data_IF_867710028443
#
_entry.id   IF_867710028443
#
_cell.length_a   1.000
_cell.length_b   1.000
_cell.length_c   1.000
_cell.angle_alpha   90.00
_cell.angle_beta   90.00
_cell.angle_gamma   90.00
#
_symmetry.space_group_name_H-M   'P 1'
#
loop_
_entity.id
_entity.type
_entity.pdbx_description
1 polymer ?
#
# COMPACT_ATOMS: atom_id res chain seq x y z
N UNK A 1 -0.10 -16.48 -3.72
CA UNK A 1 -0.75 -15.65 -2.95
C UNK A 1 -0.61 -14.50 -3.21
N UNK A 2 -0.97 -13.38 -3.42
CA UNK A 2 -0.06 -11.97 -2.73
C UNK A 2 -1.43 -11.22 -2.77
N UNK A 3 -1.18 -10.05 -2.05
CA UNK A 3 -2.21 -9.04 -1.49
C UNK A 3 -2.67 -8.25 -3.23
N UNK A 4 -4.53 -8.36 -3.79
CA UNK A 4 -5.14 -7.75 -4.72
C UNK A 4 -5.38 -6.42 -4.09
N UNK A 5 -6.08 -5.73 -5.91
CA UNK A 5 -6.59 -4.68 -5.30
C UNK A 5 -8.30 -4.65 -5.42
N UNK A 6 -8.32 -6.08 -5.30
CA UNK A 6 -9.76 -6.41 -4.45
C UNK A 6 -9.30 -6.30 -3.01
N UNK A 7 -8.19 -6.80 -3.00
CA UNK A 7 -8.01 -6.57 -1.29
C UNK A 7 -8.47 -5.50 -0.54
N UNK A 8 -7.49 -4.39 -1.53
CA UNK A 8 -7.46 -3.05 -0.70
C UNK A 8 -8.64 -2.29 -1.39
N UNK A 9 -9.42 -2.52 -1.76
CA UNK A 9 -10.56 -2.25 -2.05
C UNK A 9 -11.60 -2.61 -1.15
N UNK A 10 -11.52 -3.92 -0.78
CA UNK A 10 -12.40 -4.91 0.62
C UNK A 10 -11.96 -4.13 2.43
N UNK A 11 -10.58 -4.23 1.69
CA UNK A 11 -10.11 -4.36 3.61
C UNK A 11 -10.82 -2.87 3.98
N UNK A 12 -9.69 -1.92 2.74
CA UNK A 12 -9.86 -0.59 3.34
C UNK A 12 -10.89 0.40 2.95
N UNK A 13 -11.60 0.46 1.71
CA UNK A 13 -13.03 1.05 1.30
C UNK A 13 -12.30 2.26 0.57
N UNK A 14 -10.74 2.12 0.27
CA UNK A 14 -10.63 2.93 -0.42
C UNK A 14 -10.36 3.27 -1.98
N UNK A 15 -10.00 4.32 -2.90
CA UNK A 15 -10.33 4.15 -4.68
C UNK A 15 -9.06 3.39 -5.04
N UNK A 16 -9.28 2.75 -5.78
CA UNK A 16 -8.19 1.50 -6.49
C UNK A 16 -8.65 2.07 -7.85
N UNK A 17 -9.28 3.22 -8.65
CA UNK A 17 -9.35 3.54 -9.76
C UNK A 17 -8.85 4.98 -9.56
N UNK A 18 -8.68 5.80 -10.75
CA UNK A 18 -8.78 7.01 -10.91
C UNK A 18 -7.26 7.91 -11.48
N UNK A 19 -7.28 9.29 -10.73
CA UNK A 19 -6.32 9.61 -11.14
C UNK A 19 -5.16 8.73 -10.85
N UNK A 20 -3.26 9.12 -11.86
CA UNK A 20 -2.51 8.60 -10.80
C UNK A 20 -2.23 9.37 -9.83
N UNK A 21 -1.65 8.84 -8.71
CA UNK A 21 -0.57 9.13 -7.68
C UNK A 21 0.87 9.43 -7.64
N UNK A 22 1.00 10.62 -8.40
CA UNK A 22 2.05 10.88 -8.94
C UNK A 22 2.39 12.77 -9.24
N UNK A 23 4.02 13.36 -8.68
CA UNK A 23 4.04 14.74 -9.07
C UNK A 23 5.08 14.56 -9.94
N UNK A 24 4.86 15.38 -10.78
CA UNK A 24 5.91 15.31 -11.80
C UNK A 24 7.06 16.41 -11.68
N UNK A 25 8.30 16.12 -11.68
CA UNK A 25 9.65 16.85 -11.34
C UNK A 25 9.86 16.85 -10.25
N UNK A 26 9.49 16.14 -8.79
CA UNK A 26 9.43 17.08 -7.33
C UNK A 26 10.70 15.89 -6.94
N UNK A 27 10.99 15.23 -7.76
CA UNK A 27 12.08 14.11 -7.27
C UNK A 27 13.67 14.82 -7.09
N UNK A 28 13.66 16.24 -8.06
CA UNK A 28 14.95 16.74 -8.69
C UNK A 28 15.32 17.90 -7.20
N UNK A 29 15.71 17.28 -6.29
CA UNK A 29 16.51 18.42 -5.30
C UNK A 29 17.01 19.55 -5.65
N UNK A 30 16.53 21.11 -5.97
CA UNK A 30 17.59 21.89 -7.01
C UNK A 30 17.58 22.91 -5.57
N UNK A 31 18.10 24.36 -5.87
CA UNK A 31 17.71 25.53 -4.70
C UNK A 31 16.19 25.96 -5.61
N UNK A 32 15.84 26.02 -6.93
CA UNK A 32 14.86 26.46 -7.40
C UNK A 32 13.49 25.36 -6.61
N UNK A 33 14.07 24.56 -6.48
CA UNK A 33 13.01 23.20 -6.21
C UNK A 33 12.35 23.76 -4.23
N UNK A 34 13.78 23.70 -3.49
CA UNK A 34 13.46 24.32 -2.20
C UNK A 34 12.97 25.74 -2.26
N UNK A 35 12.72 26.77 -2.73
CA UNK A 35 11.89 27.53 -2.77
C UNK A 35 10.26 27.67 -3.13
N UNK A 36 10.02 26.77 -3.78
CA UNK A 36 8.65 26.45 -4.22
C UNK A 36 8.08 25.74 -3.14
N UNK A 37 8.77 24.80 -2.91
CA UNK A 37 8.71 23.82 -1.35
C UNK A 37 8.38 24.79 -0.12
N UNK A 38 8.56 25.49 -0.14
CA UNK A 38 9.05 26.56 1.05
C UNK A 38 7.58 27.63 0.18
N UNK A 39 7.61 27.98 -0.67
CA UNK A 39 6.40 28.65 -0.90
C UNK A 39 5.45 28.08 -1.04
N UNK A 40 4.62 26.54 -1.03
CA UNK A 40 3.70 25.94 -1.13
C UNK A 40 4.08 25.35 0.60
N UNK A 41 4.52 24.87 1.11
CA UNK A 41 4.62 25.09 2.39
C UNK A 41 3.39 26.15 3.11
N UNK A 42 4.44 27.30 3.06
CA UNK A 42 3.74 28.42 3.69
C UNK A 42 1.70 28.67 3.31
N UNK A 43 2.03 28.84 1.78
CA UNK A 43 0.65 28.71 1.04
C UNK A 43 -0.73 28.00 1.62
N UNK A 44 -0.39 26.12 1.37
CA UNK A 44 -1.18 25.50 1.51
C UNK A 44 -1.21 25.29 3.23
N UNK A 45 -0.19 25.06 4.40
CA UNK A 45 -0.56 24.90 5.44
C UNK A 45 -0.86 26.36 6.26
N UNK A 46 -1.31 27.54 5.35
CA UNK A 46 -1.12 28.65 6.28
C UNK A 46 0.31 29.18 7.50
N UNK A 47 1.01 29.08 6.98
CA UNK A 47 2.37 29.39 8.23
C UNK A 47 3.55 30.57 6.98
N UNK A 48 4.23 30.78 8.11
CA UNK A 48 4.53 32.22 7.72
C UNK A 48 5.93 31.45 6.57
N UNK A 49 6.52 32.05 5.76
CA UNK A 49 7.79 31.85 5.18
C UNK A 49 8.92 31.37 5.75
N UNK A 50 9.08 32.30 6.96
CA UNK A 50 10.30 31.75 7.62
C UNK A 50 9.81 30.89 8.48
N UNK A 51 8.58 30.21 9.15
CA UNK A 51 8.65 29.10 9.88
C UNK A 51 8.59 28.16 9.06
N UNK A 52 7.86 28.44 7.59
CA UNK A 52 8.47 26.84 6.35
C UNK A 52 9.79 27.23 6.06
N UNK A 53 10.39 27.89 5.77
CA UNK A 53 11.91 27.65 5.76
C UNK A 53 13.29 27.23 6.87
N UNK A 54 12.75 27.38 7.88
CA UNK A 54 13.33 27.08 9.04
C UNK A 54 12.85 25.24 9.40
N UNK A 55 11.41 25.03 9.02
CA UNK A 55 11.16 23.70 8.89
C UNK A 55 11.78 22.61 7.98
N UNK A 56 11.95 23.09 6.39
CA UNK A 56 12.48 22.65 5.31
C UNK A 56 13.74 23.04 5.21
N UNK A 57 14.57 23.53 6.38
CA UNK A 57 15.93 24.07 6.18
C UNK A 57 16.17 22.66 7.52
N UNK A 58 15.79 22.33 8.62
CA UNK A 58 16.23 20.99 9.67
C UNK A 58 15.76 19.84 9.16
N UNK A 59 14.83 19.59 8.21
CA UNK A 59 14.20 18.51 7.69
C UNK A 59 14.81 17.96 6.74
N UNK A 60 16.25 19.15 6.12
CA UNK A 60 17.23 18.55 4.58
C UNK A 60 16.62 17.89 3.52
N UNK A 61 15.70 18.43 2.88
CA UNK A 61 15.64 17.90 1.88
C UNK A 61 14.03 18.81 1.43
N UNK A 62 13.17 18.27 0.43
CA UNK A 62 11.68 18.96 -0.05
C UNK A 62 11.08 17.59 0.65
N UNK A 63 11.15 17.86 2.20
CA UNK A 63 10.17 17.33 3.31
C UNK A 63 10.20 18.37 4.66
N UNK A 64 8.80 17.81 5.52
CA UNK A 64 8.95 18.45 6.57
C UNK A 64 8.25 17.18 7.70
N UNK A 65 8.58 18.06 9.08
CA UNK A 65 8.72 16.49 10.01
C UNK A 65 7.29 16.52 10.55
N UNK A 66 6.24 15.02 10.97
CA UNK A 66 5.86 15.36 11.70
C UNK A 66 5.62 15.22 12.80
N UNK A 67 6.21 15.39 13.72
CA UNK A 67 6.18 16.46 15.08
C UNK A 67 5.71 17.91 14.74
N UNK A 68 6.69 18.40 14.03
CA UNK A 68 6.20 19.63 13.34
C UNK A 68 4.64 19.94 13.29
N UNK A 69 4.33 18.73 12.35
CA UNK A 69 3.14 19.39 12.08
C UNK A 69 1.88 18.90 13.27
N UNK A 70 2.26 17.68 14.18
CA UNK A 70 1.46 17.35 15.21
C UNK A 70 1.61 18.74 16.29
N UNK A 71 2.95 19.23 16.67
CA UNK A 71 3.01 20.31 17.38
C UNK A 71 1.85 21.60 16.90
N UNK A 72 2.07 22.10 15.84
CA UNK A 72 1.28 22.86 15.25
C UNK A 72 -0.46 23.26 14.89
N UNK A 73 -0.90 21.85 14.74
CA UNK A 73 -2.14 21.54 14.59
C UNK A 73 -2.58 20.91 15.98
N UNK A 74 -2.16 20.30 16.42
CA UNK A 74 -2.94 19.35 17.29
C UNK A 74 -2.57 19.97 18.82
N UNK A 75 -1.60 21.56 19.19
CA UNK A 75 -1.97 21.84 20.56
C UNK A 75 -2.92 23.32 20.21
N UNK A 76 -3.38 23.81 19.04
CA UNK A 76 -4.15 25.04 18.85
C UNK A 76 -5.40 24.83 19.38
N UNK A 77 -5.84 23.27 19.55
CA UNK A 77 -7.42 23.47 20.09
C UNK A 77 -8.17 24.06 21.35
N UNK A 78 -6.76 24.80 22.64
CA UNK A 78 -7.06 25.03 23.22
C UNK A 78 -6.19 26.36 23.96
N UNK A 79 -5.96 27.31 22.77
CA UNK A 79 -6.00 28.82 23.15
C UNK A 79 -7.09 29.64 22.37
N UNK A 80 -7.44 30.57 23.09
CA UNK A 80 -8.62 31.56 23.00
C UNK A 80 -7.78 32.28 22.18
N UNK A 81 -6.70 32.71 22.02
CA UNK A 81 -6.20 34.04 21.45
C UNK A 81 -5.20 33.60 19.84
N UNK A 82 -5.27 32.48 19.39
CA UNK A 82 -4.30 32.11 18.05
C UNK A 82 -5.64 32.30 17.16
N UNK A 83 -4.79 33.16 15.77
CA UNK A 83 -5.95 33.21 14.63
C UNK A 83 -5.75 31.91 13.99
N UNK A 84 -7.10 30.92 14.10
CA UNK A 84 -6.61 29.75 13.61
C UNK A 84 -6.49 29.59 11.81
N UNK A 85 -5.70 28.99 11.83
CA UNK A 85 -5.20 28.79 10.30
C UNK A 85 -6.33 28.35 9.58
N UNK A 86 -7.02 28.89 8.36
CA UNK A 86 -7.91 28.65 7.38
C UNK A 86 -8.32 27.12 7.80
N UNK A 87 -9.34 26.29 7.78
CA UNK A 87 -9.70 24.99 7.95
C UNK A 87 -8.98 24.19 7.08
N UNK A 88 -9.36 24.57 6.07
CA UNK A 88 -8.63 23.75 4.61
C UNK A 88 -6.64 23.65 4.75
N UNK A 89 -6.25 24.82 5.11
CA UNK A 89 -5.02 24.27 6.23
C UNK A 89 -4.66 23.09 6.90
N UNK A 90 -5.77 23.53 8.00
CA UNK A 90 -5.45 22.36 9.13
C UNK A 90 -5.70 20.82 8.32
N UNK A 91 -6.92 21.28 7.80
CA UNK A 91 -7.20 19.85 6.98
C UNK A 91 -6.30 19.31 6.19
N UNK A 92 -5.43 19.76 5.32
CA UNK A 92 -4.63 19.71 4.63
C UNK A 92 -3.09 19.02 5.68
N UNK A 93 -2.81 19.67 6.27
CA UNK A 93 -1.61 19.39 7.53
C UNK A 93 -2.49 17.36 8.10
N UNK A 94 -3.30 17.69 8.71
CA UNK A 94 -4.51 16.27 8.90
C UNK A 94 -3.71 15.28 8.14
N UNK A 95 -4.31 15.35 6.27
CA UNK A 95 -4.64 14.64 5.55
C UNK A 95 -2.89 14.10 5.36
N UNK A 96 -1.71 15.25 5.50
CA UNK A 96 -0.56 14.58 4.86
C UNK A 96 0.05 13.92 6.05
N UNK A 97 -0.03 14.38 7.10
CA UNK A 97 0.05 13.84 8.70
C UNK A 97 -0.40 12.08 8.49
N UNK A 98 -1.77 12.40 8.49
CA UNK A 98 -2.21 10.81 8.45
C UNK A 98 -1.92 9.60 6.91
N UNK A 99 -2.03 10.27 5.69
CA UNK A 99 -1.21 9.54 4.75
C UNK A 99 0.27 9.04 5.24
N UNK A 100 1.29 10.00 5.53
CA UNK A 100 2.44 9.71 5.82
C UNK A 100 2.64 8.46 7.22
N UNK A 101 1.61 8.38 7.72
CA UNK A 101 1.79 7.12 8.91
C UNK A 101 0.82 6.30 8.54
N UNK A 102 0.05 6.11 7.15
CA UNK A 102 -0.59 4.78 7.31
C UNK A 102 -0.21 4.53 5.67
N UNK A 103 -0.78 5.09 4.50
CA UNK A 103 -1.16 4.53 3.02
C UNK A 103 0.58 4.74 2.95
N UNK A 104 1.35 5.99 3.23
CA UNK A 104 2.65 5.72 2.54
C UNK A 104 3.99 5.96 3.28
N UNK A 105 3.44 5.60 4.51
CA UNK A 105 4.11 4.97 5.94
C UNK A 105 6.24 5.01 5.14
N UNK A 106 6.88 5.33 5.36
CA UNK A 106 8.36 5.43 5.02
C UNK A 106 8.95 4.87 6.57
N UNK A 107 10.43 4.84 6.04
CA UNK A 107 11.31 3.61 7.01
C UNK A 107 12.15 5.09 8.11
N UNK A 108 12.21 6.24 7.96
CA UNK A 108 12.19 7.49 8.56
C UNK A 108 11.32 7.77 9.76
N UNK A 109 10.00 7.32 9.64
CA UNK A 109 9.15 7.20 10.61
C UNK A 109 9.00 8.39 10.93
N UNK A 110 9.81 9.88 10.82
CA UNK A 110 9.79 10.91 11.06
C UNK A 110 9.40 12.38 10.43
N UNK A 111 9.73 12.04 9.42
CA UNK A 111 9.39 12.93 7.78
C UNK A 111 8.32 12.64 7.14
N UNK A 112 8.16 13.77 6.27
CA UNK A 112 6.78 13.09 5.23
C UNK A 112 7.45 14.39 4.02
N UNK A 113 6.93 13.93 2.80
CA UNK A 113 7.57 14.75 1.41
C UNK A 113 6.19 15.42 1.24
N UNK A 114 7.04 16.61 0.98
CA UNK A 114 5.85 17.57 0.28
C UNK A 114 5.49 17.41 -0.94
N UNK A 115 6.08 16.35 -1.81
CA UNK A 115 5.14 16.08 -3.00
C UNK A 115 3.64 15.21 -2.36
N UNK A 116 3.31 14.97 -0.96
CA UNK A 116 2.16 14.47 -1.20
C UNK A 116 1.53 15.85 -0.70
N UNK A 117 1.76 17.03 0.01
CA UNK A 117 0.99 18.23 0.26
C UNK A 117 0.80 19.04 -1.36
N UNK A 118 1.35 18.81 -2.38
CA UNK A 118 1.44 19.33 -3.97
C UNK A 118 -0.19 18.48 -4.17
N UNK A 119 -0.52 17.04 -4.31
CA UNK A 119 -1.27 16.62 -4.34
C UNK A 119 -2.53 16.42 -3.19
N UNK A 120 -2.41 17.52 -2.75
CA UNK A 120 -3.39 18.02 -1.34
C UNK A 120 -3.94 19.78 -1.87
N UNK A 121 -3.10 20.31 -2.70
CA UNK A 121 -3.64 21.29 -3.01
C UNK A 121 -4.98 21.71 -3.15
N UNK A 122 -6.22 21.35 -4.30
CA UNK A 122 -7.38 20.82 -4.48
C UNK A 122 -7.47 19.90 -3.48
N UNK A 123 -8.48 20.11 -2.31
CA UNK A 123 -9.32 18.79 -1.42
C UNK A 123 -10.30 18.16 -2.09
N UNK A 124 -11.00 18.59 -2.71
CA UNK A 124 -12.04 18.15 -3.53
C UNK A 124 -11.57 17.39 -4.55
N UNK A 125 -10.16 16.91 -5.08
CA UNK A 125 -9.92 16.51 -6.02
C UNK A 125 -8.93 14.87 -5.29
N UNK A 126 -9.14 15.24 -4.13
CA UNK A 126 -8.20 14.08 -3.34
C UNK A 126 -8.90 12.78 -3.57
N UNK A 127 -10.11 12.68 -3.46
CA UNK A 127 -10.91 11.29 -3.76
C UNK A 127 -11.20 10.76 -5.16
N UNK A 128 -10.05 11.66 -6.29
CA UNK A 128 -10.26 11.01 -7.73
C UNK A 128 -9.29 10.21 -7.56
N UNK A 129 -8.31 10.34 -6.23
CA UNK A 129 -6.92 9.34 -7.17
C UNK A 129 -6.73 8.15 -6.50
N UNK A 130 -6.09 7.43 -7.56
CA UNK A 130 -5.99 5.75 -6.78
C UNK A 130 -5.44 5.57 -5.54
N UNK A 131 -5.81 5.89 -4.82
CA UNK A 131 -4.94 6.05 -3.64
C UNK A 131 -4.43 4.55 -2.73
N UNK A 132 -5.64 3.68 -3.44
CA UNK A 132 -5.45 2.27 -3.23
C UNK A 132 -4.54 1.56 -4.01
N UNK A 133 -4.48 1.64 -4.77
CA UNK A 133 -3.87 1.05 -6.65
C UNK A 133 -2.04 1.74 -5.93
N UNK A 134 -2.10 3.07 -5.71
CA UNK A 134 -0.84 3.68 -5.56
C UNK A 134 -0.19 3.41 -4.07
N UNK A 135 -0.83 3.22 -2.88
CA UNK A 135 -0.68 2.53 -1.85
C UNK A 135 -0.03 1.14 -1.67
N UNK A 136 -0.62 0.48 -2.83
CA UNK A 136 -0.59 -1.14 -3.12
C UNK A 136 0.83 -1.04 -3.80
N UNK A 137 1.44 -0.58 -4.79
CA UNK A 137 2.38 -0.57 -5.74
C UNK A 137 3.79 0.06 -4.44
N UNK A 138 3.08 1.44 -3.36
CA UNK A 138 4.46 1.22 -2.73
C UNK A 138 4.51 0.36 -1.54
N UNK A 139 3.32 -0.50 -0.95
CA UNK A 139 3.56 -1.87 -0.46
C UNK A 139 4.57 -2.78 -0.94
N UNK A 140 4.09 -2.75 -2.34
CA UNK A 140 4.87 -3.91 -3.24
C UNK A 140 6.73 -3.65 -3.33
N UNK A 141 6.74 -2.50 -3.14
CA UNK A 141 8.30 -2.18 -2.97
C UNK A 141 8.79 -2.65 -1.89
N UNK A 142 8.06 -2.10 -1.17
CA UNK A 142 8.55 -2.08 0.33
C UNK A 142 8.77 -3.85 0.96
N UNK A 143 7.67 -4.67 0.17
CA UNK A 143 7.90 -6.13 0.66
C UNK A 143 9.15 -6.79 -0.52
N UNK A 144 9.36 -6.43 -1.66
CA UNK A 144 10.34 -6.93 -2.03
C UNK A 144 11.63 -6.71 -1.97
N UNK A 145 11.81 -5.37 -0.83
CA UNK A 145 13.01 -4.82 -0.34
C UNK A 145 12.94 -5.58 1.02
N UNK A 146 12.45 -5.69 1.96
CA UNK A 146 12.43 -6.63 3.15
C UNK A 146 12.93 -7.87 2.91
N UNK A 147 12.74 -8.32 1.50
CA UNK A 147 12.99 -9.77 1.30
C UNK A 147 14.71 -9.79 1.66
N UNK A 148 15.56 -8.35 1.58
CA UNK A 148 16.63 -8.47 1.57
C UNK A 148 17.06 -9.29 3.28
N UNK A 149 19.01 -9.64 3.42
CA UNK A 149 19.18 -10.00 4.53
C UNK A 149 19.45 -8.48 5.62
N UNK A 150 20.12 -7.14 4.82
CA UNK A 150 20.18 -6.71 5.84
C UNK A 150 19.02 -5.22 6.15
N UNK A 151 17.47 -5.92 5.39
CA UNK A 151 16.48 -4.86 6.34
C UNK A 151 15.98 -5.59 7.16
N UNK A 152 15.71 -4.93 8.25
CA UNK A 152 15.19 -5.13 9.47
C UNK A 152 14.07 -3.99 9.40
N UNK A 153 13.41 -3.38 9.18
CA UNK A 153 12.21 -2.67 9.04
C UNK A 153 11.61 -2.43 7.49
N UNK A 154 10.00 -2.88 7.71
CA UNK A 154 9.03 -2.34 6.49
C UNK A 154 8.27 -1.30 6.24
N UNK A 155 7.95 -0.63 5.38
CA UNK A 155 7.32 0.04 5.12
C UNK A 155 6.37 0.25 4.37
N UNK A 156 5.03 0.99 3.83
CA UNK A 156 4.21 1.12 3.47
C UNK A 156 2.62 0.63 4.43
N UNK A 157 1.82 0.41 3.62
CA UNK A 157 0.55 -0.02 4.79
C UNK A 157 0.73 -0.87 5.37
N UNK A 158 1.04 -0.86 6.44
CA UNK A 158 1.06 -2.42 7.20
C UNK A 158 0.50 -3.02 7.71
N UNK A 159 -1.07 -2.21 7.69
CA UNK A 159 -2.56 -2.63 8.39
C UNK A 159 -3.23 -3.25 7.36
N UNK A 160 -2.96 -2.85 5.83
CA UNK A 160 -3.57 -3.88 4.77
C UNK A 160 -3.28 -5.21 4.78
N UNK A 161 -1.51 -5.26 4.48
CA UNK A 161 -0.95 -6.99 5.15
C UNK A 161 -1.63 -7.44 6.23
N UNK A 162 -1.08 -6.91 7.34
CA UNK A 162 -1.99 -7.64 8.33
C UNK A 162 -3.59 -8.08 8.37
N UNK A 163 -4.61 -6.86 7.51
CA UNK A 163 -5.62 -7.38 7.57
C UNK A 163 -5.96 -8.30 6.42
N UNK A 164 -5.07 -8.32 5.48
CA UNK A 164 -4.90 -9.09 4.24
C UNK A 164 -4.18 -10.66 5.09
N UNK A 165 -3.34 -11.10 5.62
CA UNK A 165 -3.12 -12.02 6.35
C UNK A 165 -4.03 -13.03 7.58
N UNK A 166 -5.49 -12.04 8.37
CA UNK A 166 -6.19 -12.24 8.96
C UNK A 166 -7.24 -12.72 7.74
N UNK A 167 -7.50 -12.51 7.11
CA UNK A 167 -8.82 -12.83 6.08
C UNK A 167 -7.91 -14.13 5.36
N UNK A 168 -7.21 -13.94 5.01
CA UNK A 168 -6.66 -15.63 4.26
C UNK A 168 -5.93 -16.72 5.35
N UNK A 169 -5.29 -16.42 6.64
CA UNK A 169 -4.42 -17.02 7.06
C UNK A 169 -5.31 -17.67 8.78
N UNK A 170 -5.59 -18.63 9.20
CA UNK A 170 -6.25 -18.97 10.42
C UNK A 170 -4.81 -19.16 11.55
N UNK A 171 -4.24 -18.10 11.35
CA UNK A 171 -2.78 -17.97 12.31
C UNK A 171 -2.95 -17.95 13.92
N UNK A 172 -4.59 -17.65 14.45
CA UNK A 172 -5.10 -17.28 15.83
C UNK A 172 -4.51 -16.06 16.30
N UNK A 173 -3.74 -14.82 15.41
CA UNK A 173 -3.42 -13.81 15.90
C UNK A 173 -4.17 -12.70 15.76
N UNK A 174 -4.96 -12.82 15.56
CA UNK A 174 -6.56 -11.95 15.37
C UNK A 174 -7.54 -12.50 16.04
N UNK A 175 -8.36 -11.55 16.84
CA UNK A 175 -9.58 -12.29 17.31
C UNK A 175 -10.87 -11.14 16.13
N UNK A 176 -12.29 -12.15 16.27
CA UNK A 176 -13.15 -10.99 15.35
C UNK A 176 -13.65 -9.93 16.29
N UNK A 177 -13.96 -8.73 15.60
CA UNK A 177 -14.05 -8.00 16.50
C UNK A 177 -16.06 -7.69 16.51
N UNK A 178 -16.22 -7.79 17.81
CA UNK A 178 -17.50 -7.73 18.01
C UNK A 178 -18.35 -7.31 17.57
N UNK A 179 -17.86 -5.60 17.91
CA UNK A 179 -18.39 -4.38 17.43
C UNK A 179 -18.45 -4.15 15.64
N UNK A 180 -18.11 -4.83 14.92
CA UNK A 180 -18.17 -4.83 13.98
C UNK A 180 -19.05 -4.98 12.86
N UNK A 181 -19.48 -4.49 11.91
CA UNK A 181 -20.42 -3.89 11.08
C UNK A 181 -20.32 -3.42 10.17
N UNK A 182 -20.45 -4.58 8.89
CA UNK A 182 -20.00 -4.87 7.33
C UNK A 182 -20.46 -3.54 6.45
N UNK A 183 -21.21 -2.37 6.62
CA UNK A 183 -21.85 -1.79 5.99
C UNK A 183 -21.30 -0.32 6.55
N UNK A 184 -20.64 -0.42 7.50
CA UNK A 184 -20.58 1.01 8.64
C UNK A 184 -18.91 1.12 8.84
N UNK A 185 -18.37 -0.26 8.75
CA UNK A 185 -17.34 0.13 8.73
C UNK A 185 -16.14 -0.73 8.15
N UNK A 186 -14.64 -0.35 7.33
CA UNK A 186 -14.02 -1.12 6.98
C UNK A 186 -13.90 -1.89 6.97
N UNK A 187 -13.74 -3.04 6.19
CA UNK A 187 -13.70 -4.83 6.90
C UNK A 187 -12.25 -5.17 7.64
N UNK A 188 -11.33 -4.36 7.46
CA UNK A 188 -10.11 -4.63 8.10
C UNK A 188 -10.13 -4.27 9.83
N UNK A 189 -11.25 -3.75 10.19
CA UNK A 189 -11.60 -3.24 11.35
C UNK A 189 -12.23 -4.75 12.14
N UNK A 190 -12.83 -5.60 11.19
CA UNK A 190 -13.15 -6.72 11.80
C UNK A 190 -12.43 -7.56 12.26
N UNK A 191 -10.99 -7.13 12.46
CA UNK A 191 -10.05 -7.86 13.16
C UNK A 191 -9.34 -7.23 14.11
N UNK A 192 -9.37 -7.71 15.40
CA UNK A 192 -8.86 -7.39 16.89
C UNK A 192 -7.64 -8.08 16.54
N UNK A 193 -6.42 -6.92 16.81
CA UNK A 193 -5.45 -8.05 17.21
C UNK A 193 -4.94 -8.60 18.45
N UNK A 194 -4.45 -9.62 18.63
CA UNK A 194 -3.92 -9.95 20.01
C UNK A 194 -2.96 -9.49 20.31
N UNK A 195 -3.16 -8.00 21.10
CA UNK A 195 -1.54 -7.64 22.12
C UNK A 195 -1.18 -9.04 22.97
N UNK A 196 -0.63 -9.82 22.41
CA UNK A 196 0.75 -10.09 23.43
C UNK A 196 1.79 -9.57 23.95
N UNK A 197 1.78 -9.22 24.92
CA UNK A 197 3.41 -8.50 25.38
C UNK A 197 4.38 -8.91 24.81
N UNK A 198 4.72 -9.89 24.55
CA UNK A 198 6.10 -9.65 24.12
C UNK A 198 6.19 -11.04 22.66
N UNK A 199 6.42 -10.45 21.35
CA UNK A 199 6.82 -11.29 20.55
C UNK A 199 8.52 -12.08 20.59
N UNK A 200 8.46 -13.08 20.83
CA UNK A 200 9.98 -13.60 21.70
C UNK A 200 9.91 -14.84 20.09
N UNK A 201 11.52 -15.08 20.17
CA UNK A 201 12.02 -15.81 19.14
C UNK A 201 10.95 -16.59 18.77
N UNK A 202 10.75 -17.69 19.85
CA UNK A 202 10.13 -19.17 19.71
C UNK A 202 8.71 -19.01 19.21
N UNK A 203 7.99 -17.91 19.20
CA UNK A 203 6.43 -17.40 19.02
C UNK A 203 6.87 -17.05 17.36
N UNK A 204 7.79 -16.24 17.05
CA UNK A 204 8.19 -16.20 15.77
C UNK A 204 8.36 -17.42 15.01
N UNK A 205 9.58 -18.42 15.75
CA UNK A 205 9.71 -19.73 14.77
C UNK A 205 8.45 -20.47 14.80
N UNK A 206 7.85 -20.40 15.47
CA UNK A 206 6.11 -21.35 15.76
C UNK A 206 4.94 -20.69 14.64
N UNK A 207 5.10 -19.82 14.45
CA UNK A 207 4.35 -19.26 13.39
C UNK A 207 5.12 -19.23 12.12
N UNK A 208 6.50 -19.52 11.55
CA UNK A 208 7.05 -19.79 10.54
C UNK A 208 6.69 -21.09 10.38
N UNK A 209 7.29 -22.15 11.61
CA UNK A 209 6.79 -23.59 11.22
C UNK A 209 5.08 -23.91 10.69
N UNK A 210 4.33 -23.09 11.09
CA UNK A 210 3.29 -23.02 11.10
C UNK A 210 2.46 -22.84 9.76
N UNK A 211 3.29 -21.51 8.97
CA UNK A 211 3.43 -21.14 7.67
C UNK A 211 3.79 -21.83 6.85
N UNK A 212 4.74 -22.66 6.80
CA UNK A 212 5.27 -23.26 6.36
C UNK A 212 5.13 -25.06 5.52
N UNK A 213 4.07 -25.17 7.23
CA UNK A 213 3.02 -26.54 7.06
C UNK A 213 1.63 -26.19 6.42
N UNK A 214 1.52 -24.73 6.11
CA UNK A 214 -0.13 -24.57 5.55
C UNK A 214 -0.57 -25.60 4.02
N UNK A 215 -1.59 -26.20 4.39
CA UNK A 215 -1.84 -26.85 3.16
C UNK A 215 -3.01 -25.95 2.81
N UNK A 216 -3.40 -26.07 1.41
CA UNK A 216 -4.34 -25.56 0.47
C UNK A 216 -5.90 -25.28 1.13
N UNK A 217 -6.26 -26.52 2.20
CA UNK A 217 -7.52 -25.98 2.62
C UNK A 217 -7.54 -25.66 4.28
N UNK A 218 -6.56 -25.04 4.91
CA UNK A 218 -6.14 -24.37 6.11
C UNK A 218 -6.31 -22.90 5.27
N UNK A 219 -6.03 -22.63 4.27
CA UNK A 219 -5.88 -21.13 3.51
C UNK A 219 -7.30 -20.23 2.64
N UNK A 220 -7.97 -19.84 3.01
CA UNK A 220 -9.27 -18.73 2.63
C UNK A 220 -8.66 -18.22 1.61
N UNK A 221 -9.54 -18.75 0.30
CA UNK A 221 -8.23 -18.79 -1.16
C UNK A 221 -9.77 -17.23 -1.37
N UNK A 222 -10.91 -16.85 -1.17
CA UNK A 222 -11.76 -16.04 -1.66
C UNK A 222 -12.73 -15.60 -0.50
N UNK A 223 -12.09 -14.99 0.32
CA UNK A 223 -12.46 -14.13 1.57
C UNK A 223 -13.95 -13.36 1.09
N UNK A 224 -13.75 -12.76 -0.32
CA UNK A 224 -14.83 -11.69 -0.46
C UNK A 224 -16.11 -12.26 -1.65
N UNK A 225 -15.96 -13.40 -1.35
CA UNK A 225 -17.03 -14.52 -2.46
C UNK A 225 -18.89 -13.93 -2.08
N UNK A 226 -18.69 -13.55 -1.05
CA UNK A 226 -20.29 -13.08 -1.00
C UNK A 226 -20.48 -11.04 -0.86
N UNK A 227 -19.28 -11.16 -1.08
CA UNK A 227 -19.14 -9.26 -0.97
C UNK A 227 -19.21 -8.70 -2.59
N UNK A 228 -19.17 -9.63 -3.37
CA UNK A 228 -19.30 -8.69 -4.69
C UNK A 228 -20.66 -8.38 -5.54
N UNK A 229 -21.21 -7.56 -4.91
CA UNK A 229 -22.78 -7.28 -4.83
C UNK A 229 -22.47 -6.17 -6.38
N UNK A 230 -21.52 -5.78 -6.22
CA UNK A 230 -21.63 -4.78 -7.33
C UNK A 230 -20.68 -5.24 -8.38
N UNK A 231 -19.53 -6.23 -8.58
CA UNK A 231 -19.27 -6.70 -9.80
C UNK A 231 -17.83 -5.70 -10.03
N UNK A 232 -17.88 -4.67 -10.44
CA UNK A 232 -16.70 -3.67 -10.22
C UNK A 232 -15.44 -3.84 -9.89
N UNK A 233 -15.63 -4.55 -8.88
CA UNK A 233 -14.24 -4.37 -7.63
C UNK A 233 -13.37 -5.70 -8.16
N UNK A 234 -14.82 -6.84 -8.35
CA UNK A 234 -13.92 -7.85 -9.18
C UNK A 234 -13.62 -7.85 -10.01
N UNK A 235 -14.03 -7.45 -11.01
CA UNK A 235 -13.37 -7.29 -12.38
C UNK A 235 -12.07 -6.30 -12.31
N UNK A 236 -11.69 -5.04 -11.43
CA UNK A 236 -9.86 -4.95 -10.94
C UNK A 236 -9.47 -5.90 -10.52
N UNK A 237 -9.95 -7.30 -9.82
CA UNK A 237 -9.04 -7.65 -9.62
C UNK A 237 -8.31 -8.64 -10.68
N UNK A 238 -8.37 -8.48 -11.93
CA UNK A 238 -8.09 -9.15 -12.96
C UNK A 238 -7.44 -7.66 -14.02
N UNK A 239 -7.16 -6.68 -13.41
CA UNK A 239 -5.83 -5.32 -14.15
C UNK A 239 -4.83 -6.22 -14.35
N UNK A 240 -3.93 -6.28 -15.15
CA UNK A 240 -2.66 -6.57 -15.61
C UNK A 240 -1.80 -5.50 -15.97
N UNK A 241 -0.88 -5.21 -15.52
CA UNK A 241 -0.17 -3.94 -16.43
C UNK A 241 1.07 -3.66 -14.91
N UNK A 242 0.83 -2.35 -14.75
CA UNK A 242 1.62 -1.63 -13.31
C UNK A 242 1.17 -0.82 -12.54
N UNK A 243 1.44 -0.56 -11.49
CA UNK A 243 0.49 0.28 -10.50
C UNK A 243 1.88 1.39 -10.21
N UNK A 244 1.46 2.71 -9.79
CA UNK A 244 2.39 3.68 -9.53
C UNK A 244 1.91 4.22 -8.07
N UNK A 245 3.25 4.84 -7.48
CA UNK A 245 3.27 5.77 -6.94
C UNK A 245 4.52 6.50 -6.81
N UNK A 246 4.29 7.95 -7.38
CA UNK A 246 5.40 9.04 -7.26
C UNK A 246 6.33 8.17 -8.27
N UNK A 247 7.40 7.94 -7.88
CA UNK A 247 8.31 7.56 -8.75
C UNK A 247 8.54 5.52 -8.74
N UNK A 248 7.68 5.24 -7.53
CA UNK A 248 7.34 3.93 -7.38
C UNK A 248 6.66 3.03 -8.57
N UNK A 249 6.77 1.98 -9.23
CA UNK A 249 6.31 1.23 -10.54
C UNK A 249 6.49 0.24 -10.25
N UNK A 250 5.59 -0.73 -9.95
CA UNK A 250 5.22 -1.98 -9.83
C UNK A 250 4.50 -2.94 -10.56
N UNK A 251 4.96 -4.19 -10.66
CA UNK A 251 3.94 -5.10 -11.88
C UNK A 251 3.46 -5.54 -10.99
N UNK A 252 1.75 -5.42 -11.74
CA UNK A 252 0.86 -6.49 -10.77
C UNK A 252 -0.11 -7.43 -11.67
N UNK A 253 0.02 -8.94 -11.79
CA UNK A 253 -0.01 -9.49 -12.21
C UNK A 253 -0.61 -10.52 -11.62
N UNK A 254 -2.48 -10.36 -11.74
CA UNK A 254 -3.41 -11.37 -11.33
C UNK A 254 -3.56 -12.63 -12.07
N UNK A 255 -3.16 -12.85 -12.90
CA UNK A 255 -2.72 -14.11 -13.60
C UNK A 255 -2.38 -15.12 -12.96
N UNK A 256 -1.37 -14.52 -11.52
CA UNK A 256 -0.81 -15.26 -10.72
C UNK A 256 -0.61 -15.70 -9.30
N UNK A 257 -2.06 -14.89 -9.32
CA UNK A 257 -3.24 -15.30 -7.94
C UNK A 257 -4.46 -15.38 -8.31
N UNK A 258 -4.64 -15.87 -9.43
CA UNK A 258 -6.65 -16.79 -9.24
C UNK A 258 -6.84 -17.49 -8.94
N UNK A 259 -6.25 -17.98 -8.08
CA UNK A 259 -6.89 -19.06 -6.69
C UNK A 259 -7.39 -17.67 -6.24
N UNK A 260 -7.07 -16.63 -5.37
CA UNK A 260 -7.23 -15.61 -4.74
C UNK A 260 -8.32 -15.29 -5.09
N UNK A 261 -9.18 -15.91 -6.55
CA UNK A 261 -10.71 -15.16 -7.09
C UNK A 261 -11.49 -16.47 -7.20
N UNK A 262 -11.01 -17.47 -6.53
CA UNK A 262 -11.49 -18.41 -6.63
C UNK A 262 -11.70 -19.45 -8.33
N UNK A 263 -10.43 -19.22 -8.68
CA UNK A 263 -10.19 -19.74 -10.09
C UNK A 263 -8.93 -20.90 -10.06
N UNK A 264 -8.76 -21.78 -10.86
CA UNK A 264 -7.71 -22.73 -10.75
C UNK A 264 -6.85 -21.64 -11.10
N UNK A 265 -5.27 -21.85 -10.61
CA UNK A 265 -4.41 -21.24 -10.70
C UNK A 265 -3.29 -21.72 -11.83
N UNK A 266 -3.78 -21.64 -13.27
CA UNK A 266 -2.88 -22.07 -14.22
C UNK A 266 -1.15 -21.69 -14.55
N UNK A 267 -0.03 -22.32 -14.82
CA UNK A 267 0.96 -21.92 -15.40
C UNK A 267 1.13 -20.70 -15.79
N UNK A 268 1.80 -19.57 -14.95
CA UNK A 268 1.71 -18.36 -15.66
C UNK A 268 3.11 -18.06 -16.54
N UNK A 269 2.72 -17.04 -17.85
CA UNK A 269 4.20 -16.32 -17.96
C UNK A 269 5.10 -15.59 -17.42
N UNK A 270 6.34 -16.21 -17.89
CA UNK A 270 7.25 -15.42 -16.55
C UNK A 270 7.27 -13.43 -16.66
N UNK A 271 7.51 -13.20 -15.28
CA UNK A 271 6.99 -11.46 -14.65
C UNK A 271 7.86 -11.11 -15.68
N UNK A 272 7.06 -9.74 -15.63
CA UNK A 272 7.33 -8.62 -16.22
C UNK A 272 8.94 -7.94 -15.85
N UNK A 273 9.93 -8.03 -17.04
CA UNK A 273 11.55 -7.77 -17.31
C UNK A 273 11.43 -6.00 -16.51
N UNK A 274 12.13 -6.32 -15.10
CA UNK A 274 12.20 -4.37 -14.61
C UNK A 274 13.08 -3.73 -16.56
N UNK A 275 13.49 -2.19 -16.18
CA UNK A 275 13.90 -1.64 -17.09
C UNK A 275 15.35 -1.41 -16.59
N UNK A 276 15.45 -1.49 -14.94
CA UNK A 276 16.44 -1.52 -14.64
C UNK A 276 16.71 -1.89 -13.29
N UNK A 277 17.97 -2.81 -13.32
CA UNK A 277 17.73 -3.34 -12.01
C UNK A 277 19.55 -3.91 -11.67
N UNK A 278 19.19 -2.77 -10.09
CA UNK A 278 20.60 -3.20 -9.66
C UNK A 278 20.37 -3.74 -8.36
N UNK A 279 21.22 -5.00 -7.95
CA UNK A 279 21.33 -6.00 -7.00
C UNK A 279 22.40 -5.39 -6.30
N UNK A 280 22.64 -4.75 -6.00
CA UNK A 280 23.91 -4.19 -5.23
C UNK A 280 24.39 -5.22 -3.53
N UNK A 281 25.41 -4.94 -3.01
CA UNK A 281 25.88 -5.96 -1.83
C UNK A 281 25.06 -5.61 -0.06
N UNK A 282 24.11 -3.79 -0.76
CA UNK A 282 23.82 -3.58 0.19
C UNK A 282 22.10 -2.90 -0.09
N UNK A 283 21.24 -3.01 0.56
CA UNK A 283 20.01 -2.78 0.98
C UNK A 283 19.81 -1.37 0.44
N UNK A 284 20.42 -0.73 0.18
CA UNK A 284 20.66 1.12 0.14
C UNK A 284 20.71 0.91 -1.80
N UNK A 285 21.45 0.13 -2.20
CA UNK A 285 21.96 -0.47 -3.72
C UNK A 285 21.07 -0.79 -4.10
N UNK A 286 19.93 -1.63 -4.00
CA UNK A 286 18.85 -2.00 -4.09
C UNK A 286 18.04 -0.98 -5.13
N UNK A 287 18.02 -1.36 -6.49
CA UNK A 287 17.10 -0.35 -7.14
C UNK A 287 16.25 -1.13 -8.09
N UNK A 288 15.46 -1.11 -8.40
CA UNK A 288 14.28 -1.99 -9.45
C UNK A 288 13.15 -1.27 -10.21
N UNK A 289 13.52 -0.81 -11.17
CA UNK A 289 12.49 0.13 -12.19
C UNK A 289 11.72 -0.92 -13.14
N UNK A 290 10.73 -0.20 -13.42
CA UNK A 290 9.63 -0.78 -14.19
C UNK A 290 9.37 0.27 -14.92
N UNK A 291 8.85 0.10 -16.41
CA UNK A 291 8.08 1.34 -16.97
C UNK A 291 7.06 1.37 -16.87
N UNK A 292 6.27 2.52 -16.93
CA UNK A 292 4.88 2.87 -16.92
C UNK A 292 4.02 3.60 -17.60
N UNK A 293 3.17 2.87 -18.26
CA UNK A 293 1.85 3.47 -19.34
C UNK A 293 1.08 4.50 -18.54
N UNK A 294 1.36 5.90 -18.89
CA UNK A 294 0.05 6.65 -18.33
C UNK A 294 -1.78 6.59 -18.44
N UNK A 295 -1.51 5.64 -19.49
CA UNK A 295 -3.26 5.26 -20.11
C UNK A 295 -3.49 4.06 -19.17
N UNK A 296 -2.76 3.72 -18.54
CA UNK A 296 -2.98 1.90 -18.08
C UNK A 296 -4.14 2.05 -16.92
N UNK A 297 -4.06 3.54 -15.98
CA UNK A 297 -5.25 3.67 -14.65
C UNK A 297 -5.93 4.67 -15.07
N UNK A 298 -6.16 5.00 -16.16
CA UNK A 298 -7.52 5.97 -16.50
C UNK A 298 -8.47 4.69 -17.41
N UNK A 299 -7.61 3.95 -18.24
CA UNK A 299 -8.59 2.81 -19.38
C UNK A 299 -7.66 1.61 -18.81
N UNK A 300 -7.88 1.35 -17.09
CA UNK A 300 -7.70 0.26 -16.63
C UNK A 300 -8.81 -0.72 -17.44
N UNK A 301 -9.90 -0.34 -17.83
CA UNK A 301 -10.87 -1.81 -18.11
C UNK A 301 -10.57 -2.60 -19.48
N UNK A 302 -9.11 -1.51 -20.30
CA UNK A 302 -8.69 -2.07 -21.65
C UNK A 302 -7.41 -3.21 -21.50
N UNK A 303 -7.32 -3.28 -19.98
CA UNK A 303 -5.85 -3.66 -19.35
C UNK A 303 -6.83 -5.08 -18.45
N UNK A 304 -7.93 -5.50 -18.87
CA UNK A 304 -7.93 -6.45 -17.78
C UNK A 304 -7.85 -7.86 -18.53
N UNK A 305 -7.13 -8.88 -17.82
CA UNK A 305 -6.96 -10.52 -18.35
C UNK A 305 -8.13 -10.75 -18.86
N UNK A 306 -7.70 -11.52 -20.49
CA UNK A 306 -9.10 -12.01 -20.55
C UNK A 306 -9.30 -13.30 -20.21
N UNK A 307 -11.00 -13.24 -19.83
CA UNK A 307 -11.88 -14.27 -19.08
C UNK A 307 -11.31 -15.79 -19.51
N UNK A 308 -10.59 -15.95 -20.80
CA UNK A 308 -9.80 -17.49 -21.13
C UNK A 308 -8.49 -17.51 -20.24
N UNK A 309 -7.71 -16.41 -19.85
CA UNK A 309 -6.87 -16.50 -18.98
C UNK A 309 -6.88 -16.26 -17.83
N UNK A 310 -8.07 -15.88 -17.20
CA UNK A 310 -8.78 -16.14 -15.62
C UNK A 310 -8.26 -17.81 -14.89
N UNK A 311 -8.24 -18.31 -15.86
CA UNK A 311 -8.43 -20.26 -15.58
C UNK A 311 -10.13 -20.17 -15.28
N UNK A 312 -10.17 -21.66 -14.92
CA UNK A 312 -11.69 -22.12 -14.84
C UNK A 312 -11.83 -21.97 -13.35
N UNK A 313 -13.70 -21.63 -12.97
CA UNK A 313 -13.88 -21.33 -12.02
C UNK A 313 -13.67 -22.64 -10.92
N UNK A 314 -12.56 -22.67 -9.79
CA UNK A 314 -12.47 -23.67 -8.79
C UNK A 314 -13.85 -24.07 -8.44
N UNK A 315 -14.20 -25.76 -8.50
CA UNK A 315 -15.58 -26.27 -7.32
C UNK A 315 -15.29 -26.33 -6.18
N UNK A 316 -14.44 -26.17 -5.71
CA UNK A 316 -14.07 -26.03 -4.54
C UNK A 316 -12.95 -25.34 -4.06
N UNK A 317 -13.03 -24.31 -3.04
CA UNK A 317 -11.71 -23.10 -2.56
C UNK A 317 -10.61 -23.96 -2.26
N UNK A 318 -10.61 -25.38 -2.18
CA UNK A 318 -9.01 -26.07 -2.11
C UNK A 318 -8.30 -26.52 -3.16
N UNK A 319 -9.39 -26.60 -4.34
CA UNK A 319 -8.99 -27.07 -5.65
C UNK A 319 -8.17 -26.13 -6.77
N UNK A 320 -8.32 -24.37 -6.38
CA UNK A 320 -7.51 -23.72 -6.90
C UNK A 320 -6.36 -23.47 -7.16
N UNK A 321 -5.72 -24.49 -6.20
CA UNK A 321 -4.30 -25.33 -6.57
C UNK A 321 -4.01 -26.27 -7.89
N UNK A 322 -3.55 -25.82 -8.63
CA UNK A 322 -3.37 -27.11 -8.87
C UNK A 322 -2.59 -28.96 -8.37
N UNK A 323 -3.14 -29.84 -8.66
CA UNK A 323 -2.71 -30.63 -7.85
C UNK A 323 -0.89 -31.08 -8.39
N UNK A 324 -0.27 -30.51 -9.41
CA UNK A 324 0.83 -30.57 -10.31
C UNK A 324 1.76 -29.44 -9.67
N UNK A 325 1.83 -28.24 -8.28
CA UNK A 325 2.61 -27.85 -7.60
C UNK A 325 3.30 -28.59 -6.48
N UNK A 326 2.63 -29.96 -6.10
CA UNK A 326 3.43 -30.72 -5.22
C UNK A 326 4.10 -31.09 -5.53
N UNK A 327 4.58 -31.55 -6.76
CA UNK A 327 5.40 -32.43 -7.44
C UNK A 327 6.91 -31.26 -7.58
N UNK A 328 6.84 -30.69 -8.13
CA UNK A 328 8.26 -29.66 -8.58
C UNK A 328 8.74 -29.07 -7.12
N UNK A 329 8.08 -28.71 -6.34
CA UNK A 329 8.92 -27.97 -5.11
C UNK A 329 9.41 -28.87 -4.44
N UNK A 330 9.78 -30.05 -4.84
CA UNK A 330 10.94 -31.30 -4.22
C UNK A 330 12.33 -31.05 -4.55
N UNK A 331 12.31 -30.39 -5.59
CA UNK A 331 13.57 -29.95 -6.57
C UNK A 331 14.01 -28.70 -6.37
N UNK A 332 13.83 -27.26 -5.73
CA UNK A 332 14.12 -26.15 -5.81
C UNK A 332 14.82 -26.13 -4.33
N UNK A 333 14.74 -27.11 -3.78
CA UNK A 333 15.72 -26.84 -2.17
C UNK A 333 16.48 -27.78 -2.21
N UNK A 334 17.77 -28.11 -2.78
CA UNK A 334 19.06 -28.55 -3.05
C UNK A 334 20.17 -27.83 -3.39
#
# INVERSE_FOLDING_TARGET
MSISLEDVSMLLKIPVTGKVVAVENFARYTDESRSDAIKLVSKLLGVSIEDAEDEVNISKGLTVQKCWLKSRWCLKAGSRNTTYPPVECTARAYLLYLLSCTLFADKSGSRVSIALLKLLEDLADVGNYAGGAAALAYLYRHLGSATRVQVSQIAGYLTLLEGWVYEHFKLGLATPNAKYMDYVHPRVCRWVQKHETVMNIDKVGSIRRTLDGLRPSEVTWDPYVNHRENGVVHAMAFYSGTLKYMDVVEPYHPERITSAFGHVQSISDPPSRPLEAHRGPSALKYSVKYGFQADNCERWRNHLLAPEVRGEKAEFEFLATPTIYLGSSKSLTH
#
